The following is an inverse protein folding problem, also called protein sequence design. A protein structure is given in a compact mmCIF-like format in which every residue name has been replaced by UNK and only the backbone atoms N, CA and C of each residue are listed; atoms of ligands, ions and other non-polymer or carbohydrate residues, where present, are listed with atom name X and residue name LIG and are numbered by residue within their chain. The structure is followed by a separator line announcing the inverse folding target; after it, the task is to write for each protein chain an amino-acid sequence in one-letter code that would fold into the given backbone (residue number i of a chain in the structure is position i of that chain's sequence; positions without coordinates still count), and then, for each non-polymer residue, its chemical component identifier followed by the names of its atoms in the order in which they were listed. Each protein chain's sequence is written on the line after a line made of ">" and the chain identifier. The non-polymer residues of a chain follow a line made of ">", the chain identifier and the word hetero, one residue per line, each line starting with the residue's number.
data_IF_218753422871
#
_entry.id   IF_218753422871
#
_cell.length_a   1.000
_cell.length_b   1.000
_cell.length_c   1.000
_cell.angle_alpha   90.00
_cell.angle_beta   90.00
_cell.angle_gamma   90.00
#
_symmetry.space_group_name_H-M   'P 1'
#
loop_
_entity.id
_entity.type
_entity.pdbx_description
1 polymer ?
#
# COMPACT_ATOMS: atom_id res chain seq x y z
N UNK A 1 20.90 -37.76 27.02
CA UNK A 1 19.49 -36.70 26.70
C UNK A 1 18.82 -37.46 26.19
N UNK A 2 17.76 -37.53 27.03
CA UNK A 2 16.80 -38.58 26.23
C UNK A 2 15.70 -38.19 25.65
N UNK A 3 16.28 -39.09 24.52
CA UNK A 3 15.19 -39.25 22.92
C UNK A 3 13.51 -38.78 22.97
N UNK A 4 12.61 -38.87 24.46
CA UNK A 4 11.60 -38.35 24.52
C UNK A 4 11.48 -37.25 25.04
N UNK A 5 12.33 -36.48 25.69
CA UNK A 5 12.97 -34.82 25.54
C UNK A 5 12.73 -34.26 24.29
N UNK A 6 13.31 -34.84 23.47
CA UNK A 6 13.83 -33.64 22.12
C UNK A 6 12.40 -34.32 21.54
N UNK A 7 11.86 -35.33 21.10
CA UNK A 7 10.72 -35.54 20.24
C UNK A 7 9.53 -34.31 21.43
N UNK A 8 9.68 -34.23 22.12
CA UNK A 8 8.51 -33.04 22.62
C UNK A 8 9.01 -31.80 22.41
N UNK A 9 10.33 -31.15 22.07
CA UNK A 9 10.98 -29.95 21.69
C UNK A 9 10.36 -29.93 20.22
N UNK A 10 11.10 -31.00 19.16
CA UNK A 10 10.49 -31.00 17.72
C UNK A 10 8.84 -30.62 17.64
N UNK A 11 7.71 -31.18 18.83
CA UNK A 11 6.38 -30.93 18.43
C UNK A 11 5.90 -29.85 19.15
N UNK A 12 6.45 -29.52 19.86
CA UNK A 12 6.64 -27.92 19.99
C UNK A 12 7.08 -26.83 19.18
N UNK A 13 8.12 -27.19 18.60
CA UNK A 13 8.59 -26.19 18.11
C UNK A 13 7.76 -26.12 16.07
N UNK A 14 7.31 -27.37 15.90
CA UNK A 14 6.34 -27.58 14.80
C UNK A 14 4.92 -27.40 14.96
N UNK A 15 4.46 -27.24 16.46
CA UNK A 15 3.35 -26.28 16.32
C UNK A 15 3.20 -24.89 16.69
N UNK A 16 4.44 -24.40 17.55
CA UNK A 16 4.41 -23.14 17.10
C UNK A 16 4.32 -22.38 15.78
N UNK A 17 5.31 -22.77 15.06
CA UNK A 17 4.91 -23.17 13.82
C UNK A 17 3.83 -22.69 12.73
N UNK A 18 2.81 -23.64 13.19
CA UNK A 18 1.64 -23.96 12.92
C UNK A 18 0.80 -23.14 13.23
N UNK A 19 0.96 -22.66 14.01
CA UNK A 19 -0.19 -21.41 14.60
C UNK A 19 1.08 -19.58 14.55
N UNK A 20 1.89 -19.74 14.10
CA UNK A 20 2.38 -18.67 13.39
C UNK A 20 1.94 -18.45 12.07
N UNK A 21 1.82 -19.34 11.08
CA UNK A 21 1.64 -19.63 9.55
C UNK A 21 0.05 -19.50 9.75
N UNK A 22 -0.86 -20.22 10.32
CA UNK A 22 -2.46 -19.56 10.95
C UNK A 22 -2.49 -18.34 10.72
N UNK A 23 -2.07 -17.35 11.63
CA UNK A 23 -1.95 -16.26 11.94
C UNK A 23 -1.47 -15.02 11.18
N UNK A 24 -0.52 -15.60 10.25
CA UNK A 24 0.41 -14.66 8.91
C UNK A 24 -1.04 -14.76 8.03
N UNK A 25 -1.41 -16.07 7.83
CA UNK A 25 -2.68 -16.56 6.85
C UNK A 25 -4.07 -15.37 7.02
N UNK A 26 -4.26 -15.66 8.42
CA UNK A 26 -5.64 -14.43 8.98
C UNK A 26 -4.96 -13.36 8.73
N UNK A 27 -3.62 -12.65 9.39
CA UNK A 27 -3.90 -11.06 8.75
C UNK A 27 -3.15 -10.75 7.55
N UNK A 28 -3.11 -11.49 6.52
CA UNK A 28 -3.52 -11.51 4.89
C UNK A 28 -4.38 -11.65 4.60
N UNK A 29 -5.72 -12.16 4.51
CA UNK A 29 -6.68 -12.12 4.66
C UNK A 29 -7.80 -10.75 5.07
N UNK A 30 -7.04 -10.27 5.83
CA UNK A 30 -7.73 -9.13 6.72
C UNK A 30 -6.93 -7.70 5.95
N UNK A 31 -6.04 -8.41 5.50
CA UNK A 31 -5.15 -6.73 5.02
C UNK A 31 -5.81 -6.59 3.39
N UNK A 32 -5.85 -7.59 2.86
CA UNK A 32 -6.59 -7.84 1.44
C UNK A 32 -8.21 -7.37 1.69
N UNK A 33 -8.81 -7.69 2.19
CA UNK A 33 -10.52 -7.34 2.97
C UNK A 33 -10.65 -6.16 2.81
N UNK A 34 -9.14 -5.38 3.58
CA UNK A 34 -9.62 -3.91 4.18
C UNK A 34 -9.19 -3.22 2.60
N UNK A 35 -8.12 -3.80 1.87
CA UNK A 35 -7.97 -2.88 1.03
C UNK A 35 -9.21 -3.21 -0.47
N UNK A 36 -9.79 -4.17 -0.57
CA UNK A 36 -10.97 -4.03 -1.01
C UNK A 36 -11.75 -3.60 -0.66
N UNK A 37 -12.21 -3.53 0.62
CA UNK A 37 -13.42 -2.57 0.89
C UNK A 37 -13.19 -1.12 0.81
N UNK A 38 -12.13 -0.45 1.12
CA UNK A 38 -12.01 0.96 0.43
C UNK A 38 -12.19 0.98 -0.75
N UNK A 39 -11.45 -0.21 -2.11
CA UNK A 39 -12.49 0.19 -3.11
C UNK A 39 -13.61 0.18 -3.89
N UNK A 40 -14.49 -0.29 -3.11
CA UNK A 40 -16.02 -0.62 -2.79
C UNK A 40 -16.28 0.10 -2.62
N UNK A 41 -16.00 0.62 -1.78
CA UNK A 41 -16.89 2.07 -0.75
C UNK A 41 -16.48 3.37 -1.75
N UNK A 42 -15.30 3.39 -2.19
CA UNK A 42 -15.01 4.56 -3.39
C UNK A 42 -15.44 4.49 -4.70
N UNK A 43 -16.10 5.12 -5.05
CA UNK A 43 -15.83 5.33 -6.54
C UNK A 43 -14.18 5.50 -7.16
N UNK A 44 -13.83 6.11 -6.43
CA UNK A 44 -12.93 6.85 -7.25
C UNK A 44 -11.11 6.11 -7.01
N UNK A 45 -11.14 5.01 -6.72
CA UNK A 45 -10.43 4.10 -6.27
C UNK A 45 -10.45 2.59 -7.25
N UNK A 46 -9.55 2.57 -8.43
CA UNK A 46 -9.84 1.35 -8.71
C UNK A 46 -7.83 0.54 -9.23
N UNK A 47 -7.92 -0.48 -8.86
CA UNK A 47 -6.94 -1.92 -9.01
C UNK A 47 -7.15 -2.65 -9.83
N UNK A 48 -5.70 -3.29 -10.48
CA UNK A 48 -6.08 -4.91 -10.77
C UNK A 48 -5.93 -5.53 -10.29
N UNK A 49 -5.21 -5.78 -9.75
CA UNK A 49 -4.58 -7.32 -8.27
C UNK A 49 -4.10 -6.54 -6.97
N UNK A 50 -4.49 -7.42 -5.99
CA UNK A 50 -3.75 -7.36 -4.61
C UNK A 50 -3.11 -8.41 -4.53
N UNK A 51 -1.69 -8.63 -4.38
CA UNK A 51 -0.82 -10.03 -3.89
C UNK A 51 0.12 -9.42 -2.62
N UNK A 52 0.06 -10.48 -1.48
CA UNK A 52 0.25 -10.65 -0.32
C UNK A 52 1.05 -11.15 -0.14
N UNK A 53 2.58 -11.07 -0.21
CA UNK A 53 4.01 -11.57 0.28
C UNK A 53 4.96 -11.22 1.46
N UNK A 54 5.71 -12.22 1.29
CA UNK A 54 6.85 -12.04 2.72
C UNK A 54 6.79 -12.65 3.68
N UNK A 55 5.69 -13.60 3.70
CA UNK A 55 6.54 -14.74 4.61
C UNK A 55 7.59 -15.36 5.25
N UNK A 56 7.96 -15.54 6.26
CA UNK A 56 7.32 -15.30 7.77
C UNK A 56 7.59 -13.73 8.75
N UNK A 57 8.88 -13.19 7.99
CA UNK A 57 9.22 -12.19 8.44
C UNK A 57 8.48 -11.19 8.24
N UNK A 58 7.90 -10.62 7.33
CA UNK A 58 7.66 -9.52 6.70
C UNK A 58 6.20 -9.65 5.94
N UNK A 59 4.99 -8.74 5.83
CA UNK A 59 3.77 -8.58 4.84
C UNK A 59 4.01 -7.50 4.24
N UNK A 60 4.22 -8.00 2.66
CA UNK A 60 4.08 -6.87 1.81
C UNK A 60 3.10 -7.00 0.98
N UNK A 61 2.03 -6.11 1.11
CA UNK A 61 0.63 -6.29 0.00
C UNK A 61 1.45 -5.49 -1.80
N UNK A 62 1.37 -5.91 -2.64
CA UNK A 62 1.69 -5.27 -4.13
C UNK A 62 0.30 -5.10 -4.77
N UNK A 63 0.01 -3.96 -5.06
CA UNK A 63 -1.15 -3.40 -5.74
C UNK A 63 -0.47 -2.74 -7.22
N UNK A 64 -1.40 -3.73 -8.29
CA UNK A 64 -0.84 -2.90 -9.28
C UNK A 64 -1.89 -2.40 -10.15
N UNK A 65 -1.51 -1.82 -10.66
CA UNK A 65 -2.30 -0.61 -11.72
C UNK A 65 -3.18 0.17 -10.69
N UNK A 66 -3.11 0.80 -10.00
CA UNK A 66 -3.36 1.63 -8.81
C UNK A 66 -4.20 3.10 -9.61
N UNK A 67 -5.33 3.31 -9.86
CA UNK A 67 -5.83 4.58 -9.93
C UNK A 67 -6.70 4.98 -9.42
N UNK A 68 -6.18 6.37 -9.39
CA UNK A 68 -7.21 7.25 -8.06
C UNK A 68 -7.76 8.01 -9.08
N UNK A 69 -9.27 8.05 -9.39
CA UNK A 69 -10.05 9.06 -10.12
C UNK A 69 -10.92 10.05 -9.88
N UNK A 70 -10.63 11.03 -9.71
CA UNK A 70 -11.87 11.87 -8.99
C UNK A 70 -12.23 12.81 -9.76
N UNK A 71 -13.45 13.14 -10.41
CA UNK A 71 -13.66 14.12 -11.53
C UNK A 71 -15.22 15.07 -10.73
N UNK A 72 -15.14 16.28 -10.58
CA UNK A 72 -15.93 17.19 -10.43
C UNK A 72 -16.70 18.11 -11.65
N UNK A 73 -17.57 18.93 -11.64
CA UNK A 73 -18.27 19.46 -12.66
C UNK A 73 -16.53 20.72 -13.38
N UNK A 74 -15.84 21.17 -11.72
CA UNK A 74 -14.86 22.23 -12.32
C UNK A 74 -13.66 21.62 -11.97
N UNK A 75 -13.26 20.34 -11.81
CA UNK A 75 -12.38 19.64 -11.40
C UNK A 75 -11.88 18.62 -11.84
N UNK A 76 -10.93 17.88 -12.54
CA UNK A 76 -10.62 16.27 -12.48
C UNK A 76 -8.70 16.17 -11.85
N UNK A 77 -9.33 15.13 -11.22
CA UNK A 77 -8.30 14.64 -10.88
C UNK A 77 -8.23 12.40 -10.80
N UNK A 78 -6.23 12.62 -11.71
CA UNK A 78 -5.91 11.83 -12.46
C UNK A 78 -5.00 11.10 -12.18
N UNK A 79 -4.92 10.07 -10.95
CA UNK A 79 -3.26 9.71 -10.72
C UNK A 79 -3.16 7.92 -11.08
N UNK A 80 -2.04 7.90 -11.50
CA UNK A 80 -2.23 6.46 -11.85
C UNK A 80 -0.41 6.09 -11.64
N UNK A 81 -0.03 4.67 -10.68
CA UNK A 81 0.77 3.91 -10.36
C UNK A 81 0.72 2.69 -10.91
N UNK A 82 1.70 2.17 -11.51
CA UNK A 82 1.38 0.97 -12.04
C UNK A 82 2.19 -0.22 -10.44
N UNK A 83 2.48 -0.27 -9.78
CA UNK A 83 2.89 -0.66 -8.52
C UNK A 83 3.03 0.64 -7.58
N UNK A 84 2.46 0.26 -6.14
CA UNK A 84 2.26 0.13 -5.02
C UNK A 84 2.44 -0.92 -4.20
N UNK A 85 3.41 -0.79 -3.18
CA UNK A 85 3.84 -1.84 -1.79
C UNK A 85 3.78 -1.13 -0.65
N UNK A 86 2.91 -1.89 0.05
CA UNK A 86 2.62 -1.44 1.55
C UNK A 86 3.53 -2.59 2.51
N UNK A 87 4.40 -1.97 2.71
CA UNK A 87 5.28 -3.42 3.90
C UNK A 87 4.69 -2.82 5.05
N UNK A 88 4.20 -4.38 5.57
CA UNK A 88 3.55 -3.94 6.82
C UNK A 88 4.75 -5.07 7.90
N UNK A 89 4.68 -4.61 8.87
CA UNK A 89 5.55 -5.41 10.33
C UNK A 89 4.24 -6.64 10.79
N UNK A 90 4.14 -7.74 11.01
CA UNK A 90 3.01 -8.37 11.05
C UNK A 90 3.12 -8.32 12.90
N UNK A 91 4.35 -7.92 13.98
CA UNK A 91 4.25 -7.94 15.11
C UNK A 91 4.24 -6.87 15.54
N UNK A 92 4.08 -5.54 14.71
CA UNK A 92 3.91 -4.18 14.85
C UNK A 92 3.10 -3.38 14.16
N UNK A 93 1.51 -3.67 14.38
CA UNK A 93 0.54 -3.15 12.67
C UNK A 93 0.25 -1.98 12.75
N UNK A 94 1.34 -0.77 13.86
CA UNK A 94 1.25 0.72 13.96
C UNK A 94 2.13 1.43 13.08
N UNK A 95 3.08 0.35 12.34
CA UNK A 95 4.33 1.08 11.52
C UNK A 95 4.36 0.65 9.67
N UNK A 96 3.50 1.58 9.06
CA UNK A 96 3.12 0.97 7.48
C UNK A 96 4.65 2.03 6.66
N UNK A 97 4.79 1.02 5.73
CA UNK A 97 5.90 1.75 4.60
C UNK A 97 5.44 1.40 3.41
N UNK A 98 4.81 2.83 2.83
CA UNK A 98 4.85 2.58 1.32
C UNK A 98 5.45 3.25 0.62
N UNK A 99 5.78 2.59 -0.90
CA UNK A 99 6.63 2.73 -1.88
C UNK A 99 5.76 2.52 -2.55
N UNK A 100 5.90 3.28 -4.43
CA UNK A 100 5.44 3.38 -5.04
C UNK A 100 6.61 3.66 -6.54
N UNK A 101 6.70 4.12 -7.48
CA UNK A 101 7.22 4.07 -8.60
C UNK A 101 6.48 4.97 -9.76
N UNK A 102 7.22 5.67 -10.24
CA UNK A 102 6.19 6.41 -11.86
C UNK A 102 5.10 6.72 -11.92
N UNK A 103 5.33 7.16 -10.61
CA UNK A 103 3.40 8.01 -10.47
C UNK A 103 3.32 9.35 -11.53
N UNK A 104 2.03 8.99 -11.70
CA UNK A 104 2.00 10.16 -13.40
C UNK A 104 0.10 10.46 -12.92
N UNK A 105 0.09 12.01 -12.41
CA UNK A 105 -1.38 12.43 -12.09
C UNK A 105 -0.99 13.74 -12.62
N UNK A 106 -2.61 13.97 -13.27
CA UNK A 106 -2.92 14.27 -14.08
C UNK A 106 -3.81 15.60 -13.51
N UNK A 107 -4.31 16.67 -13.24
CA UNK A 107 -4.94 17.61 -12.24
C UNK A 107 -5.31 18.79 -13.56
N UNK A 108 -7.00 19.04 -13.68
CA UNK A 108 -7.48 19.88 -14.27
C UNK A 108 -8.20 20.47 -13.24
N UNK A 109 -7.79 22.11 -13.76
CA UNK A 109 -8.62 22.92 -12.76
C UNK A 109 -9.23 24.21 -13.96
N UNK A 110 -10.70 24.01 -13.93
CA UNK A 110 -11.32 25.16 -14.85
C UNK A 110 -10.63 24.75 -16.20
N UNK A 111 -9.76 25.79 -17.02
CA UNK A 111 -8.78 25.27 -18.16
C UNK A 111 -7.16 25.72 -18.28
N UNK A 112 -6.80 25.02 -16.54
CA UNK A 112 -5.70 24.93 -16.27
C UNK A 112 -5.25 23.67 -16.11
N UNK A 113 -4.50 22.62 -16.89
CA UNK A 113 -3.89 21.47 -16.77
C UNK A 113 -2.58 21.52 -16.40
N UNK A 114 -2.19 20.35 -15.14
CA UNK A 114 -1.03 20.53 -14.31
C UNK A 114 -0.64 18.77 -14.75
N UNK A 115 0.43 18.83 -15.12
CA UNK A 115 0.86 17.10 -15.11
C UNK A 115 2.00 17.08 -13.99
N UNK A 116 2.04 16.05 -13.45
CA UNK A 116 2.69 15.64 -12.37
C UNK A 116 3.75 14.18 -12.45
N UNK A 117 4.72 14.33 -12.71
CA UNK A 117 5.37 13.06 -12.94
C UNK A 117 6.36 12.66 -11.55
N UNK A 118 6.32 11.82 -10.82
CA UNK A 118 7.71 11.24 -9.73
C UNK A 118 7.83 10.04 -9.77
N UNK A 119 9.17 9.75 -9.74
CA UNK A 119 10.07 8.91 -10.00
C UNK A 119 10.13 7.55 -8.57
N UNK A 120 9.74 7.97 -7.75
CA UNK A 120 9.80 7.09 -6.31
C UNK A 120 9.34 8.11 -5.14
N UNK A 121 8.18 7.44 -5.23
CA UNK A 121 7.95 8.32 -3.64
C UNK A 121 7.33 7.22 -2.80
N UNK A 122 8.25 7.44 -1.34
CA UNK A 122 8.23 6.53 0.14
C UNK A 122 7.98 7.18 1.15
N UNK A 123 6.30 6.63 1.71
CA UNK A 123 6.29 7.24 2.80
C UNK A 123 5.94 6.37 3.81
N UNK A 124 6.39 6.74 5.04
CA UNK A 124 6.10 6.13 6.49
C UNK A 124 5.01 6.32 6.79
N UNK A 125 4.69 5.43 7.44
CA UNK A 125 3.20 6.03 8.19
C UNK A 125 3.25 5.74 9.94
N UNK A 126 3.14 6.02 10.96
CA UNK A 126 3.08 5.55 12.47
C UNK A 126 1.79 5.67 12.74
N UNK A 127 1.22 4.83 13.31
CA UNK A 127 -0.67 5.29 14.04
C UNK A 127 -0.25 5.23 15.55
N UNK A 128 -1.19 5.87 16.30
CA UNK A 128 -1.55 5.40 17.61
C UNK A 128 -2.73 5.63 17.77
N UNK A 129 -3.32 4.76 18.41
CA UNK A 129 -4.92 4.35 18.56
C UNK A 129 -5.62 4.12 17.75
N UNK A 130 -5.01 3.39 16.15
CA UNK A 130 -5.48 3.45 15.22
C UNK A 130 -5.84 5.07 14.34
N UNK A 131 -5.33 5.96 14.50
CA UNK A 131 -4.90 7.18 13.97
C UNK A 131 -3.26 7.77 13.54
N UNK A 132 -3.59 8.73 12.53
CA UNK A 132 -2.18 8.90 11.85
C UNK A 132 -1.57 9.47 13.08
N UNK A 133 -0.49 9.10 13.59
CA UNK A 133 0.66 10.20 14.43
C UNK A 133 1.44 10.78 13.90
N UNK A 134 2.46 9.88 12.78
CA UNK A 134 3.76 10.60 12.19
C UNK A 134 2.92 10.23 10.46
N UNK A 135 3.59 11.00 9.82
CA UNK A 135 3.51 10.80 7.90
C UNK A 135 5.02 11.00 7.72
N UNK A 136 5.88 10.57 7.35
CA UNK A 136 7.05 11.17 6.55
C UNK A 136 6.92 10.76 5.06
N UNK A 137 6.85 11.81 4.43
CA UNK A 137 7.16 11.62 2.97
C UNK A 137 8.28 12.27 2.11
N UNK A 138 9.10 11.21 1.60
CA UNK A 138 10.29 11.33 0.46
C UNK A 138 10.15 10.98 -0.64
N UNK A 139 9.69 12.47 -1.48
CA UNK A 139 9.96 12.09 -3.02
C UNK A 139 11.38 12.23 -3.75
N UNK A 140 10.89 11.56 -4.76
CA UNK A 140 12.47 11.14 -5.55
C UNK A 140 12.42 11.53 -7.05
N UNK A 141 12.88 12.66 -7.25
CA UNK A 141 12.71 13.54 -8.60
C UNK A 141 11.57 13.54 -9.19
N UNK A 142 10.64 15.04 -8.88
CA UNK A 142 9.23 15.49 -9.29
C UNK A 142 9.32 16.06 -10.59
N UNK A 143 8.76 15.97 -11.58
CA UNK A 143 8.28 16.73 -12.64
C UNK A 143 7.29 17.18 -12.20
N UNK A 144 7.39 18.73 -13.20
CA UNK A 144 5.98 19.51 -13.13
C UNK A 144 5.31 20.46 -14.59
N UNK A 145 4.21 19.90 -15.25
CA UNK A 145 4.61 20.71 -16.22
C UNK A 145 2.78 21.00 -15.74
N UNK A 146 3.41 22.29 -16.92
CA UNK A 146 1.91 23.49 -16.54
C UNK A 146 1.04 23.49 -18.32
N UNK A 147 0.29 23.47 -18.63
CA UNK A 147 -0.34 23.31 -19.89
C UNK A 147 -1.31 24.54 -19.78
N UNK A 148 -1.26 25.53 -20.59
CA UNK A 148 -2.64 26.45 -20.15
C UNK A 148 -3.62 26.34 -21.70
N UNK A 149 -4.79 25.92 -22.06
CA UNK A 149 -5.43 26.37 -23.30
C UNK A 149 -4.95 27.55 -23.44
N UNK A 150 -4.32 27.96 -24.42
CA UNK A 150 -4.15 29.28 -25.36
C UNK A 150 -5.42 29.29 -26.50
N UNK A 151 -6.23 30.14 -25.91
CA UNK A 151 -7.27 30.05 -26.53
C UNK A 151 -6.71 31.05 -28.20
N UNK A 152 -7.53 30.65 -29.12
CA UNK A 152 -7.15 30.40 -30.37
C UNK A 152 -8.08 31.50 -30.76
#
# INVERSE_FOLDING_TARGET
>A
MNIFSFKRIIIFIITILILYSAYWIFLSTQVRSEINSLTDKSNFISYDSINITGFPYRMEAQIKNLVINDNTQESSFNTFSPMVKVDINPINLNKFLIRTKNIKSHISIDDVFLDISMEEVRSAIATTNNTPSEIIIAISKAGIEFNNLQLS
#
